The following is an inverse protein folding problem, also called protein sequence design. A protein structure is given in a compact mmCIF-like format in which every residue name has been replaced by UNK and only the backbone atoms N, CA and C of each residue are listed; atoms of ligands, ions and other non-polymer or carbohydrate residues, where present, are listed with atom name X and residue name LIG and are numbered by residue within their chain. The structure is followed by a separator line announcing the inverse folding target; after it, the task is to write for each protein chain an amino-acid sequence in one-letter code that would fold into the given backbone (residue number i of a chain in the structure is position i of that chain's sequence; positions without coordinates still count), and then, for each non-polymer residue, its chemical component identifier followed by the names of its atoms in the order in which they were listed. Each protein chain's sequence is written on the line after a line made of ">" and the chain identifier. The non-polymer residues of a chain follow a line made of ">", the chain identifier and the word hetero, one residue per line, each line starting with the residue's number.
data_IF_762081385709
#
_entry.id   IF_762081385709
#
_cell.length_a   1.000
_cell.length_b   1.000
_cell.length_c   1.000
_cell.angle_alpha   90.00
_cell.angle_beta   90.00
_cell.angle_gamma   90.00
#
_symmetry.space_group_name_H-M   'P 1'
#
loop_
_entity.id
_entity.type
_entity.pdbx_description
1 polymer ?
#
# COMPACT_ATOMS: atom_id res chain seq x y z
N UNK A 1 -46.72 74.53 4.09
CA UNK A 1 -45.87 74.80 3.39
C UNK A 1 -44.45 74.78 3.53
N UNK A 2 -43.32 74.01 3.81
CA UNK A 2 -42.14 74.33 3.28
C UNK A 2 -41.48 74.74 4.88
N UNK A 3 -40.41 73.62 5.30
CA UNK A 3 -38.92 73.84 5.23
C UNK A 3 -38.41 72.77 6.89
N UNK A 4 -37.13 71.91 5.99
CA UNK A 4 -36.01 71.19 6.62
C UNK A 4 -36.37 71.32 8.06
N UNK A 5 -35.80 70.39 8.85
CA UNK A 5 -34.16 69.24 8.38
C UNK A 5 -33.42 69.64 9.53
N UNK A 6 -32.88 68.82 9.81
CA UNK A 6 -31.62 68.51 10.89
C UNK A 6 -31.54 67.98 11.88
N UNK A 7 -30.35 66.53 11.89
CA UNK A 7 -29.43 66.71 12.47
C UNK A 7 -30.00 65.35 14.20
N UNK A 8 -29.43 64.06 14.21
CA UNK A 8 -28.70 63.73 15.11
C UNK A 8 -29.91 62.70 15.73
N UNK A 9 -30.23 61.28 16.21
CA UNK A 9 -29.13 60.68 16.25
C UNK A 9 -29.07 58.77 15.17
N UNK A 10 -28.31 58.42 15.38
CA UNK A 10 -27.74 57.23 14.95
C UNK A 10 -28.27 55.96 15.77
N UNK A 11 -28.77 54.92 14.97
CA UNK A 11 -28.72 54.00 15.59
C UNK A 11 -29.29 52.21 14.61
N UNK A 12 -29.04 52.59 12.99
CA UNK A 12 -28.76 51.62 12.28
C UNK A 12 -27.47 50.68 12.84
N UNK A 13 -27.76 50.11 13.81
CA UNK A 13 -27.22 48.44 13.88
C UNK A 13 -25.83 48.17 13.20
N UNK A 14 -24.92 48.52 13.63
CA UNK A 14 -23.37 47.91 13.54
C UNK A 14 -23.49 46.56 13.77
N UNK A 15 -23.78 45.99 13.79
CA UNK A 15 -24.19 44.64 14.03
C UNK A 15 -24.15 44.17 12.65
N UNK A 16 -25.24 44.73 11.61
CA UNK A 16 -25.37 43.63 10.52
C UNK A 16 -24.13 43.79 9.57
N UNK A 17 -23.72 45.18 9.57
CA UNK A 17 -22.33 45.04 8.35
C UNK A 17 -21.27 44.94 8.91
N UNK A 18 -20.82 44.66 10.56
CA UNK A 18 -19.93 43.49 11.13
C UNK A 18 -20.00 41.81 10.53
N UNK A 19 -21.46 41.90 11.04
CA UNK A 19 -21.30 40.20 10.48
C UNK A 19 -21.61 39.95 8.91
N UNK A 20 -21.85 40.73 7.99
CA UNK A 20 -21.61 40.55 6.47
C UNK A 20 -20.46 40.76 6.31
N UNK A 21 -19.58 41.97 6.57
CA UNK A 21 -18.27 41.34 6.41
C UNK A 21 -17.52 40.31 7.36
N UNK A 22 -17.83 39.50 7.93
CA UNK A 22 -17.03 38.88 8.54
C UNK A 22 -17.87 37.77 8.06
N UNK A 23 -19.11 37.06 7.22
CA UNK A 23 -18.94 36.32 6.32
C UNK A 23 -18.26 36.49 5.12
N UNK A 24 -18.36 37.34 4.61
CA UNK A 24 -17.49 37.05 3.62
C UNK A 24 -16.16 37.52 3.77
N UNK A 25 -15.58 37.65 4.42
CA UNK A 25 -13.90 37.73 4.68
C UNK A 25 -13.74 35.59 4.97
N UNK A 26 -14.75 35.22 5.73
CA UNK A 26 -14.94 33.80 5.62
C UNK A 26 -14.67 32.88 4.27
N UNK A 27 -15.60 33.53 3.53
CA UNK A 27 -15.59 32.92 2.06
C UNK A 27 -14.49 33.01 1.18
N UNK A 28 -13.75 34.04 1.66
CA UNK A 28 -12.80 34.18 0.87
C UNK A 28 -11.34 33.34 1.21
N UNK A 29 -11.33 33.07 2.53
CA UNK A 29 -10.07 32.51 3.48
C UNK A 29 -10.92 31.02 2.83
N UNK A 30 -11.74 30.39 2.55
CA UNK A 30 -12.04 29.01 1.74
C UNK A 30 -11.42 28.88 0.57
N UNK A 31 -11.30 29.62 -0.18
CA UNK A 31 -10.84 29.43 -1.49
C UNK A 31 -9.32 29.12 -2.01
N UNK A 32 -8.77 29.01 -0.53
CA UNK A 32 -6.93 29.09 -0.52
C UNK A 32 -6.50 28.16 -0.39
N UNK A 33 -7.61 26.86 0.19
CA UNK A 33 -7.22 25.35 0.20
C UNK A 33 -8.14 24.87 -1.06
N UNK A 34 -6.88 25.11 -2.11
CA UNK A 34 -7.36 23.85 -3.14
C UNK A 34 -5.92 23.18 -3.20
N UNK A 35 -5.64 21.98 -2.08
CA UNK A 35 -5.39 20.67 -1.83
C UNK A 35 -5.59 20.05 -3.83
N UNK A 36 -4.87 20.39 -4.43
CA UNK A 36 -4.24 19.67 -5.56
C UNK A 36 -3.29 18.53 -5.05
N UNK A 37 -4.02 17.81 -4.03
CA UNK A 37 -3.99 16.02 -4.36
C UNK A 37 -3.60 15.88 -5.50
N UNK A 38 -2.87 15.87 -6.13
CA UNK A 38 -2.03 14.93 -7.26
C UNK A 38 -1.92 13.71 -6.33
N UNK A 39 -3.36 12.91 -6.87
CA UNK A 39 -3.56 11.45 -6.57
C UNK A 39 -2.09 11.11 -7.76
N UNK A 40 -1.03 10.80 -7.55
CA UNK A 40 0.53 10.23 -8.36
C UNK A 40 -0.24 8.69 -8.68
N UNK A 41 -0.97 8.86 -9.87
CA UNK A 41 -1.22 7.85 -10.69
C UNK A 41 0.37 7.25 -10.19
N UNK A 42 0.46 6.05 -9.94
CA UNK A 42 1.75 5.40 -10.10
C UNK A 42 2.46 5.12 -11.60
N UNK A 43 2.63 6.02 -12.25
CA UNK A 43 2.89 5.89 -14.17
C UNK A 43 3.99 6.54 -14.08
N UNK A 44 5.23 6.50 -13.88
CA UNK A 44 6.46 6.69 -14.66
C UNK A 44 6.75 7.51 -14.66
N UNK A 45 6.46 8.48 -13.50
CA UNK A 45 7.70 9.87 -13.60
C UNK A 45 8.96 9.88 -13.60
N UNK A 46 9.66 8.82 -12.95
CA UNK A 46 10.88 8.61 -12.84
C UNK A 46 11.58 7.89 -13.23
N UNK A 47 11.01 7.47 -14.34
CA UNK A 47 11.57 6.69 -15.69
C UNK A 47 12.59 7.24 -16.10
N UNK A 48 13.76 6.17 -16.29
CA UNK A 48 14.64 6.80 -17.20
C UNK A 48 14.86 6.67 -18.83
N UNK A 49 14.94 8.00 -19.35
CA UNK A 49 14.95 8.01 -20.76
C UNK A 49 14.79 6.93 -21.64
N UNK A 50 13.98 6.40 -22.50
CA UNK A 50 13.78 5.08 -22.93
C UNK A 50 13.10 4.01 -22.28
N UNK A 51 12.83 4.06 -21.37
CA UNK A 51 12.27 3.36 -20.43
C UNK A 51 10.50 3.14 -21.30
N UNK A 52 10.70 1.66 -21.48
CA UNK A 52 9.43 1.14 -21.91
C UNK A 52 9.23 0.68 -23.89
N UNK A 53 11.02 1.70 -24.45
CA UNK A 53 10.79 0.81 -25.71
C UNK A 53 10.98 -0.83 -26.66
N UNK A 54 11.11 -1.15 -25.25
CA UNK A 54 11.86 -2.17 -25.25
C UNK A 54 13.50 -3.05 -25.37
N UNK A 55 13.93 -1.66 -25.34
CA UNK A 55 15.58 -1.86 -25.48
C UNK A 55 16.07 -1.48 -24.54
N UNK A 56 16.88 -2.34 -23.60
CA UNK A 56 17.75 -1.88 -22.46
C UNK A 56 18.75 -0.68 -22.96
N UNK A 57 18.33 0.61 -22.35
CA UNK A 57 19.59 1.88 -22.55
C UNK A 57 20.38 1.78 -21.30
N UNK A 58 21.51 2.53 -21.28
CA UNK A 58 22.58 2.87 -19.99
C UNK A 58 22.08 3.00 -18.82
N UNK A 59 20.71 3.61 -18.52
CA UNK A 59 20.05 4.03 -17.33
C UNK A 59 19.09 3.30 -17.03
N UNK A 60 18.74 1.90 -17.69
CA UNK A 60 18.06 0.99 -17.20
C UNK A 60 18.36 -0.34 -16.61
N UNK A 61 18.23 -0.86 -15.48
CA UNK A 61 18.32 -2.11 -15.32
C UNK A 61 17.62 -3.19 -16.06
N UNK A 62 16.37 -2.94 -16.70
CA UNK A 62 15.32 -3.56 -17.57
C UNK A 62 14.47 -3.04 -18.39
N UNK A 63 14.23 -3.47 -19.51
CA UNK A 63 13.43 -3.19 -20.55
C UNK A 63 12.67 -4.00 -20.84
N UNK A 64 11.44 -5.00 -21.09
CA UNK A 64 10.81 -5.74 -21.59
C UNK A 64 9.42 -5.05 -22.38
N UNK A 65 9.46 -3.55 -22.63
CA UNK A 65 8.61 -2.86 -23.39
C UNK A 65 7.08 -3.35 -23.03
N UNK A 66 6.35 -3.27 -21.88
CA UNK A 66 5.23 -3.32 -20.95
C UNK A 66 5.41 -3.01 -19.60
N UNK A 67 4.05 -2.03 -19.27
CA UNK A 67 3.90 -1.97 -17.88
C UNK A 67 3.24 -2.51 -16.63
N UNK A 68 3.90 -4.15 -17.13
CA UNK A 68 3.39 -5.20 -15.98
C UNK A 68 4.09 -5.22 -14.74
N UNK A 69 3.92 -4.39 -13.83
CA UNK A 69 5.14 -4.38 -12.07
C UNK A 69 5.51 -5.92 -12.08
N UNK A 70 4.76 -6.63 -12.26
CA UNK A 70 5.26 -8.19 -11.59
C UNK A 70 6.12 -9.30 -12.51
N UNK A 71 6.19 -9.09 -13.73
CA UNK A 71 7.00 -9.80 -14.82
C UNK A 71 8.39 -10.10 -14.37
N UNK A 72 8.97 -8.86 -13.56
CA UNK A 72 10.46 -8.76 -13.47
C UNK A 72 11.49 -7.55 -13.79
N UNK A 73 10.58 -6.89 -14.63
CA UNK A 73 11.00 -5.42 -14.74
C UNK A 73 9.76 -5.27 -14.14
N UNK A 74 10.15 -3.24 -13.38
CA UNK A 74 9.36 -2.34 -13.02
C UNK A 74 8.64 -1.24 -14.24
N UNK A 75 7.90 -0.74 -14.04
CA UNK A 75 7.37 0.34 -15.27
C UNK A 75 8.47 1.66 -15.16
N UNK A 76 9.37 1.64 -14.05
CA UNK A 76 10.34 2.52 -13.90
C UNK A 76 11.98 2.20 -14.55
N UNK A 77 11.86 0.83 -15.10
CA UNK A 77 12.91 0.11 -15.69
C UNK A 77 13.69 -0.17 -14.38
N UNK A 78 13.66 -0.37 -13.07
CA UNK A 78 14.47 -1.15 -12.20
C UNK A 78 13.74 -2.56 -11.96
N UNK A 79 14.73 -3.70 -11.68
CA UNK A 79 14.68 -4.61 -11.79
C UNK A 79 14.45 -5.38 -10.45
N UNK A 80 13.41 -6.25 -10.00
CA UNK A 80 12.82 -6.50 -8.58
C UNK A 80 14.00 -7.92 -7.94
N UNK A 81 14.48 -7.54 -6.82
CA UNK A 81 15.02 -8.92 -6.40
C UNK A 81 14.18 -10.35 -6.91
N UNK A 82 14.87 -10.87 -6.97
CA UNK A 82 14.30 -12.37 -7.17
C UNK A 82 14.31 -13.28 -5.92
N UNK A 83 13.22 -13.86 -5.28
CA UNK A 83 13.31 -14.76 -4.09
C UNK A 83 14.51 -15.84 -4.29
N UNK A 84 15.49 -16.77 -4.03
CA UNK A 84 15.93 -17.65 -4.24
C UNK A 84 16.43 -18.56 -3.41
N UNK A 85 14.97 -19.20 -3.29
CA UNK A 85 15.35 -20.18 -2.26
C UNK A 85 15.92 -21.78 -2.73
N UNK A 86 16.70 -22.07 -1.92
CA UNK A 86 16.92 -23.19 -1.85
C UNK A 86 16.03 -24.40 -2.36
N UNK A 87 17.01 -25.56 -3.39
CA UNK A 87 15.97 -26.29 -4.02
C UNK A 87 15.55 -27.58 -3.12
N UNK A 88 14.03 -27.65 -3.16
CA UNK A 88 13.86 -28.72 -2.03
C UNK A 88 14.28 -28.72 -0.87
N UNK A 89 13.95 -27.09 -0.51
CA UNK A 89 14.11 -26.75 0.83
C UNK A 89 13.33 -26.10 1.71
N UNK A 90 13.00 -25.46 2.86
CA UNK A 90 12.41 -24.53 3.48
C UNK A 90 13.08 -23.05 3.53
N UNK A 91 12.88 -22.13 3.09
CA UNK A 91 13.36 -20.68 4.11
C UNK A 91 12.44 -19.90 3.97
N UNK A 92 12.25 -19.62 5.31
CA UNK A 92 11.30 -18.19 5.74
C UNK A 92 12.13 -16.74 5.76
N UNK A 93 11.16 -16.16 5.09
CA UNK A 93 11.68 -14.66 4.00
C UNK A 93 10.40 -13.83 5.14
N UNK A 94 11.54 -12.74 5.97
CA UNK A 94 10.52 -11.75 6.58
C UNK A 94 10.05 -10.62 5.19
N UNK A 95 9.02 -9.86 5.39
CA UNK A 95 8.29 -8.88 4.71
C UNK A 95 8.52 -7.35 5.52
N UNK A 96 9.74 -6.54 4.97
CA UNK A 96 10.14 -5.53 6.17
C UNK A 96 8.64 -4.46 5.85
N UNK A 97 8.62 -3.46 6.94
CA UNK A 97 7.06 -3.26 7.61
C UNK A 97 6.19 -3.49 7.61
N UNK A 98 5.87 -4.90 7.86
CA UNK A 98 4.95 -6.04 8.40
C UNK A 98 5.23 -6.22 10.22
N UNK A 99 3.85 -6.14 10.72
CA UNK A 99 3.97 -6.62 11.80
C UNK A 99 2.96 -6.96 12.70
N UNK A 100 3.17 -8.26 13.25
CA UNK A 100 1.98 -9.69 13.75
C UNK A 100 1.46 -8.90 14.89
N UNK A 101 0.65 -9.70 15.77
CA UNK A 101 0.29 -9.01 16.97
C UNK A 101 0.90 -8.97 18.02
N UNK A 102 1.95 -10.07 18.13
CA UNK A 102 3.33 -10.15 19.28
C UNK A 102 4.32 -8.69 18.94
N UNK A 103 3.97 -8.00 17.86
CA UNK A 103 5.09 -7.11 17.25
C UNK A 103 5.93 -7.07 16.40
N UNK A 104 6.33 -8.70 16.01
CA UNK A 104 7.53 -9.73 15.51
C UNK A 104 7.11 -8.78 14.24
N UNK A 105 7.99 -9.30 12.89
CA UNK A 105 8.04 -8.97 11.42
C UNK A 105 7.33 -9.96 11.00
N UNK A 106 5.98 -9.87 10.20
CA UNK A 106 5.48 -10.77 9.31
C UNK A 106 6.34 -11.58 8.36
N UNK A 107 5.71 -12.76 7.71
CA UNK A 107 6.83 -13.28 6.80
C UNK A 107 6.15 -14.45 6.43
N UNK A 108 6.68 -15.41 5.06
CA UNK A 108 6.30 -16.54 4.53
C UNK A 108 7.53 -17.37 4.60
N UNK A 109 7.01 -18.46 4.27
CA UNK A 109 8.00 -19.94 3.83
C UNK A 109 7.75 -20.65 2.76
N UNK A 110 8.79 -20.88 1.62
CA UNK A 110 9.11 -20.85 0.75
C UNK A 110 9.52 -22.28 0.40
N UNK A 111 9.17 -23.57 -0.15
CA UNK A 111 9.83 -24.68 -0.57
C UNK A 111 9.52 -25.06 -2.05
N UNK A 112 10.84 -24.50 -2.80
CA UNK A 112 10.78 -24.69 -4.46
C UNK A 112 11.33 -25.96 -4.97
N UNK A 113 10.28 -26.12 -5.69
CA UNK A 113 10.93 -27.63 -6.79
C UNK A 113 11.03 -26.94 -8.41
N UNK A 114 12.60 -26.53 -8.67
CA UNK A 114 13.37 -26.62 -9.67
C UNK A 114 12.35 -27.62 -11.05
N UNK A 115 12.17 -28.75 -10.38
CA UNK A 115 11.24 -29.19 -11.26
C UNK A 115 9.66 -29.47 -11.54
N UNK A 116 8.99 -28.38 -10.93
CA UNK A 116 7.81 -27.70 -10.63
C UNK A 116 7.66 -26.56 -11.66
N UNK A 117 6.42 -26.77 -12.20
CA UNK A 117 5.46 -25.55 -12.83
C UNK A 117 4.52 -24.85 -11.92
N UNK A 118 4.41 -25.64 -10.76
CA UNK A 118 3.10 -25.19 -9.89
C UNK A 118 2.98 -24.90 -9.48
N UNK A 119 2.03 -23.55 -8.85
CA UNK A 119 2.30 -22.69 -7.37
C UNK A 119 1.40 -23.25 -6.20
N UNK A 120 1.34 -23.63 -5.07
CA UNK A 120 0.42 -23.92 -3.84
C UNK A 120 0.70 -22.87 -2.80
N UNK A 121 -0.25 -22.05 -2.34
CA UNK A 121 -0.20 -20.58 -1.58
C UNK A 121 -0.94 -21.54 -0.24
N UNK A 122 -0.44 -21.72 0.83
CA UNK A 122 -1.24 -21.88 2.12
C UNK A 122 -1.01 -21.06 3.14
N UNK A 123 -2.56 -21.09 3.47
CA UNK A 123 -2.33 -20.11 4.35
C UNK A 123 -3.24 -20.23 6.26
N UNK A 124 -2.12 -20.48 6.52
CA UNK A 124 -2.73 -20.99 7.97
C UNK A 124 -3.39 -20.56 8.55
N UNK A 125 -4.63 -21.35 9.13
CA UNK A 125 -5.46 -20.77 10.38
C UNK A 125 -5.22 -20.63 11.53
N UNK A 126 -6.14 -20.95 12.56
CA UNK A 126 -6.16 -20.35 13.89
C UNK A 126 -7.35 -19.64 14.54
N UNK A 127 -8.63 -19.34 14.16
CA UNK A 127 -9.29 -18.83 14.67
C UNK A 127 -9.07 -17.37 13.90
N UNK A 128 -10.00 -16.24 14.95
CA UNK A 128 -9.95 -14.98 14.98
C UNK A 128 -9.64 -14.68 16.48
N UNK A 129 -9.40 -13.10 16.48
CA UNK A 129 -9.80 -12.38 18.05
C UNK A 129 -10.60 -10.96 17.13
N UNK A 130 -11.67 -10.64 18.28
CA UNK A 130 -11.97 -9.38 17.97
C UNK A 130 -11.92 -8.35 19.02
N UNK A 131 -11.65 -8.46 20.38
CA UNK A 131 -11.30 -7.48 21.31
C UNK A 131 -10.05 -7.84 21.94
N UNK A 132 -9.58 -6.48 23.22
CA UNK A 132 -7.91 -6.96 23.97
C UNK A 132 -7.39 -8.32 24.32
N UNK A 133 -8.29 -8.66 24.64
CA UNK A 133 -7.65 -10.22 24.88
C UNK A 133 -6.92 -11.12 24.08
N UNK A 134 -7.06 -10.47 22.59
CA UNK A 134 -6.23 -11.28 21.93
C UNK A 134 -4.53 -11.68 22.35
N UNK A 135 -3.62 -10.97 23.32
CA UNK A 135 -2.04 -11.09 23.31
C UNK A 135 -1.97 -12.07 24.28
N UNK A 136 -3.25 -12.54 24.48
CA UNK A 136 -2.49 -13.56 26.02
C UNK A 136 -3.11 -15.06 25.18
N UNK A 137 -3.71 -15.39 24.20
CA UNK A 137 -4.19 -16.35 23.52
C UNK A 137 -3.90 -17.17 22.39
N UNK A 138 -2.70 -16.22 21.53
CA UNK A 138 -2.33 -16.18 20.03
C UNK A 138 -0.73 -16.36 20.23
N UNK A 139 -0.22 -17.47 20.40
CA UNK A 139 1.12 -17.54 20.17
C UNK A 139 1.82 -17.79 19.01
N UNK A 140 2.84 -17.28 18.19
CA UNK A 140 3.47 -17.50 16.55
C UNK A 140 3.78 -18.94 16.16
N UNK A 141 2.93 -19.51 15.85
CA UNK A 141 3.53 -20.85 15.07
C UNK A 141 4.80 -21.23 14.11
N UNK A 142 5.32 -21.98 14.17
CA UNK A 142 6.79 -22.12 13.83
C UNK A 142 6.75 -21.20 12.20
N UNK A 143 8.46 -20.89 11.80
CA UNK A 143 8.52 -20.54 10.56
C UNK A 143 8.27 -21.04 9.25
N UNK A 144 8.26 -22.46 9.81
CA UNK A 144 7.95 -23.93 8.71
C UNK A 144 7.28 -24.60 9.46
N UNK A 145 6.56 -24.95 7.90
CA UNK A 145 5.41 -25.97 8.08
C UNK A 145 6.55 -27.21 8.75
N UNK A 146 5.13 -28.27 9.39
CA UNK A 146 6.15 -29.63 9.67
C UNK A 146 5.83 -30.26 8.41
N UNK A 147 6.85 -31.59 8.90
CA UNK A 147 7.06 -32.85 7.77
C UNK A 147 5.37 -33.99 7.30
N UNK A 148 4.28 -33.04 6.72
CA UNK A 148 3.19 -34.31 6.93
C UNK A 148 2.29 -33.43 5.69
N UNK A 149 1.26 -34.10 5.59
CA UNK A 149 0.23 -33.69 4.02
C UNK A 149 0.75 -32.96 3.48
N UNK A 150 0.03 -32.22 3.06
CA UNK A 150 0.04 -31.59 1.71
C UNK A 150 2.00 -30.94 1.55
N UNK A 151 3.02 -30.90 2.79
CA UNK A 151 3.68 -30.21 2.78
C UNK A 151 4.88 -31.05 2.96
N UNK A 152 4.26 -32.96 2.62
CA UNK A 152 5.21 -33.66 2.51
C UNK A 152 5.56 -34.23 1.21
N UNK A 153 6.64 -34.17 0.54
CA UNK A 153 6.76 -34.51 -0.83
C UNK A 153 7.05 -35.72 -0.92
N UNK A 154 7.29 -36.92 -0.16
CA UNK A 154 6.84 -38.06 -0.03
C UNK A 154 5.68 -38.90 0.11
N UNK A 155 4.85 -37.79 0.46
CA UNK A 155 3.61 -38.76 0.42
C UNK A 155 3.31 -38.81 -0.77
N UNK A 156 2.67 -40.22 -0.76
CA UNK A 156 2.28 -40.11 -1.97
C UNK A 156 0.29 -39.82 -1.83
N UNK A 157 0.00 -39.56 -1.34
CA UNK A 157 -1.50 -39.07 -0.74
C UNK A 157 -1.55 -37.83 -1.20
N UNK A 158 -0.27 -36.89 -1.06
CA UNK A 158 -0.09 -35.32 -1.61
C UNK A 158 -0.12 -34.77 -2.91
N UNK A 159 -1.27 -34.89 -3.73
CA UNK A 159 -1.67 -34.37 -4.95
C UNK A 159 -0.70 -33.24 -5.44
N UNK A 160 0.12 -32.53 -4.90
CA UNK A 160 0.84 -31.45 -5.13
C UNK A 160 2.41 -32.06 -4.52
N UNK A 161 2.93 -32.73 -4.37
CA UNK A 161 4.08 -33.01 -3.97
C UNK A 161 5.15 -32.71 -4.79
N UNK A 162 4.67 -32.92 -6.21
CA UNK A 162 5.92 -32.06 -7.17
C UNK A 162 6.17 -30.59 -7.45
#
# INVERSE_FOLDING_TARGET
>A
MLLVGSFILVQATRREVTMRILFIAMIVAASACGSSQSMSDDSGDDAPPGCGDGIVGASEQCDDGNDNRFDGCRPDCTTVDRLMPPANAWQYFDIPGTTCIDGTTAGFSVNFNPSSTKLVIFLEGGGACFNRFCESLFSRGPNQPGNGGIFDRNNTANPVKD
#
